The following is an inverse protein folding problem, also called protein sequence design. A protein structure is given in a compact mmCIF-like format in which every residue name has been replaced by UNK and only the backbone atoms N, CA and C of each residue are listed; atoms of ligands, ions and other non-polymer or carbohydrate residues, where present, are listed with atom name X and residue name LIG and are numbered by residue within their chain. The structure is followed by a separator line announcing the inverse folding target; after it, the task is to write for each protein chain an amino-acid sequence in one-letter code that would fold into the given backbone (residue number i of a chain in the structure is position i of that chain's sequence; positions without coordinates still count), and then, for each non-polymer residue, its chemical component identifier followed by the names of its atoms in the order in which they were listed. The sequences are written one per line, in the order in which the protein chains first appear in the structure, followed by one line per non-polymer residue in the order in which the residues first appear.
data_IF_540039621991
#
_entry.id   IF_540039621991
#
_cell.length_a   1.000
_cell.length_b   1.000
_cell.length_c   1.000
_cell.angle_alpha   90.00
_cell.angle_beta   90.00
_cell.angle_gamma   90.00
#
_symmetry.space_group_name_H-M   'P 1'
#
loop_
_entity.id
_entity.type
_entity.pdbx_description
1 polymer ?
#
# COMPACT_ATOMS: atom_id res chain seq x y z
N UNK A 1 -5.93 -6.83 -1.80
CA UNK A 1 -5.68 -5.87 -3.28
C UNK A 1 -4.18 -6.24 -3.14
N UNK A 2 -3.61 -7.26 -3.10
CA UNK A 2 -2.20 -7.35 -3.86
C UNK A 2 -1.93 -8.73 -3.87
N UNK A 3 -2.28 -9.59 -5.31
CA UNK A 3 -2.55 -10.90 -5.39
C UNK A 3 -1.06 -11.04 -6.20
N UNK A 4 -0.49 -12.14 -6.05
CA UNK A 4 0.83 -12.62 -6.75
C UNK A 4 0.83 -12.24 -8.23
N UNK A 5 -0.60 -12.78 -8.54
CA UNK A 5 -1.09 -12.56 -10.21
C UNK A 5 -0.62 -10.83 -11.02
N UNK A 6 -0.87 -10.52 -10.34
CA UNK A 6 -0.48 -8.72 -10.30
C UNK A 6 0.33 -8.32 -11.08
N UNK A 7 1.46 -9.05 -10.64
CA UNK A 7 3.20 -8.37 -10.27
C UNK A 7 3.71 -9.96 -11.07
N UNK A 8 4.50 -9.04 -12.26
CA UNK A 8 5.31 -9.55 -13.35
C UNK A 8 6.60 -9.53 -13.00
N UNK A 9 7.97 -10.44 -12.63
CA UNK A 9 9.16 -10.18 -12.70
C UNK A 9 10.06 -9.98 -13.31
N UNK A 10 8.82 -9.92 -15.10
CA UNK A 10 9.49 -9.46 -16.12
C UNK A 10 9.37 -7.70 -16.33
N UNK A 11 8.83 -7.66 -15.50
CA UNK A 11 7.98 -6.08 -15.70
C UNK A 11 7.57 -5.38 -14.13
N UNK A 12 8.42 -5.70 -12.97
CA UNK A 12 8.82 -4.82 -12.43
C UNK A 12 8.30 -3.38 -12.12
N UNK A 13 8.73 -2.37 -13.23
CA UNK A 13 8.44 -1.29 -13.41
C UNK A 13 6.59 -1.28 -13.83
N UNK A 14 6.34 -2.11 -14.08
CA UNK A 14 4.84 -2.38 -14.34
C UNK A 14 4.43 -1.19 -15.28
N UNK A 15 5.27 -1.20 -16.16
CA UNK A 15 5.10 -0.41 -17.87
C UNK A 15 4.62 -1.00 -18.50
N UNK A 16 3.89 -2.43 -18.77
CA UNK A 16 3.13 -3.09 -19.69
C UNK A 16 1.85 -3.68 -19.16
N UNK A 17 2.06 -4.05 -17.66
CA UNK A 17 0.73 -4.36 -17.02
C UNK A 17 -0.30 -3.39 -17.02
N UNK A 18 -1.20 -4.57 -17.08
CA UNK A 18 -2.61 -3.51 -17.31
C UNK A 18 -3.25 -3.47 -16.00
N UNK A 19 -2.98 -3.96 -14.91
CA UNK A 19 -3.25 -4.29 -13.56
C UNK A 19 -1.94 -3.11 -12.52
N UNK A 20 -1.36 -2.11 -13.29
CA UNK A 20 -0.20 -1.15 -12.60
C UNK A 20 -0.85 -1.02 -10.92
N UNK A 21 -1.49 -0.88 -10.18
CA UNK A 21 -2.43 -0.16 -9.97
C UNK A 21 -1.96 -1.45 -8.66
N UNK A 22 -2.81 -2.87 -8.90
CA UNK A 22 -2.69 -3.89 -7.97
C UNK A 22 -1.00 -4.26 -7.91
N UNK A 23 -0.28 -4.13 -8.85
CA UNK A 23 0.96 -4.98 -9.03
C UNK A 23 1.95 -3.70 -8.57
N UNK A 24 1.46 -2.59 -8.15
CA UNK A 24 2.03 -1.62 -6.93
C UNK A 24 1.97 -1.83 -5.63
N UNK A 25 1.09 -2.40 -5.53
CA UNK A 25 0.41 -2.52 -3.91
C UNK A 25 1.32 -4.15 -3.79
N UNK A 26 1.08 -4.92 -4.96
CA UNK A 26 2.53 -5.98 -4.17
C UNK A 26 3.76 -5.67 -4.62
N UNK A 27 3.81 -5.11 -4.98
CA UNK A 27 5.67 -3.93 -4.96
C UNK A 27 6.12 -3.47 -3.66
N UNK A 28 4.75 -3.19 -2.99
CA UNK A 28 5.27 -2.63 -1.90
C UNK A 28 4.95 -3.42 -0.67
N UNK A 29 4.34 -4.65 -0.89
CA UNK A 29 4.34 -6.32 0.46
C UNK A 29 5.62 -6.32 -0.03
N UNK A 30 5.81 -6.95 -0.97
CA UNK A 30 7.16 -7.91 -1.18
C UNK A 30 8.49 -6.94 -0.63
N UNK A 31 8.55 -5.61 -1.21
CA UNK A 31 9.95 -4.47 -0.45
C UNK A 31 9.50 -4.61 0.80
N UNK A 32 8.34 -4.68 1.56
CA UNK A 32 8.58 -4.24 3.48
C UNK A 32 9.18 -5.57 3.20
N UNK A 33 8.80 -6.81 3.26
CA UNK A 33 9.17 -8.39 3.73
C UNK A 33 10.70 -8.67 3.24
N UNK A 34 11.54 -7.67 2.43
CA UNK A 34 12.79 -7.74 1.96
C UNK A 34 13.65 -7.10 2.81
N UNK A 35 12.97 -5.84 3.29
CA UNK A 35 13.84 -4.80 3.54
C UNK A 35 13.68 -4.44 5.16
N UNK A 36 12.54 -4.86 5.93
CA UNK A 36 12.68 -4.55 6.95
C UNK A 36 13.28 -5.04 8.06
N UNK A 37 13.86 -6.63 8.30
CA UNK A 37 14.48 -6.84 9.11
C UNK A 37 16.31 -6.02 9.01
N UNK A 38 16.62 -5.93 7.95
CA UNK A 38 17.60 -5.34 7.56
C UNK A 38 17.64 -3.88 7.89
N UNK A 39 16.81 -2.96 7.67
CA UNK A 39 16.70 -1.76 7.98
C UNK A 39 16.51 -2.05 9.68
N UNK A 40 15.91 -2.56 10.57
CA UNK A 40 16.23 -3.06 11.83
C UNK A 40 17.21 -3.25 12.47
N UNK A 41 18.15 -3.87 11.81
CA UNK A 41 19.20 -4.53 11.81
C UNK A 41 20.10 -3.67 12.25
N UNK A 42 20.25 -2.83 11.09
CA UNK A 42 21.63 -1.77 10.25
C UNK A 42 21.17 -0.28 10.81
N UNK A 43 19.88 0.22 11.29
CA UNK A 43 19.34 1.23 10.90
C UNK A 43 18.76 1.63 12.71
N UNK A 44 18.45 0.58 12.92
CA UNK A 44 16.98 0.81 13.73
C UNK A 44 15.58 1.09 13.53
N UNK A 45 15.96 1.05 12.17
CA UNK A 45 14.34 1.63 11.65
C UNK A 45 13.13 0.65 11.92
N UNK A 46 12.15 0.53 12.45
CA UNK A 46 10.65 -0.45 12.62
C UNK A 46 10.47 0.08 10.96
N UNK A 47 10.21 -1.12 10.26
CA UNK A 47 9.16 -0.66 9.22
C UNK A 47 7.77 -1.77 9.22
N UNK A 48 6.49 -1.32 8.94
CA UNK A 48 5.52 -2.20 9.12
C UNK A 48 4.60 -1.72 7.73
N UNK A 49 4.08 -2.65 7.54
CA UNK A 49 3.22 -3.03 6.53
C UNK A 49 1.28 -3.12 6.58
N UNK A 50 0.50 -2.15 6.10
CA UNK A 50 -0.98 -2.02 6.77
C UNK A 50 -1.54 -1.44 5.12
N UNK A 51 -2.66 -1.16 5.45
CA UNK A 51 -4.06 -1.52 4.89
C UNK A 51 -4.66 -0.77 5.06
N UNK A 52 -5.67 0.62 4.73
CA UNK A 52 -6.58 1.13 5.29
C UNK A 52 -7.90 0.85 5.20
N UNK A 53 -8.13 -0.43 4.26
CA UNK A 53 -9.27 -0.41 3.98
C UNK A 53 -9.78 0.50 2.79
N UNK A 54 -11.07 0.22 2.14
CA UNK A 54 -11.64 0.70 1.30
C UNK A 54 -12.68 2.19 1.63
N UNK A 55 -12.23 3.21 2.19
CA UNK A 55 -12.79 4.18 2.88
C UNK A 55 -13.07 5.55 1.39
N UNK A 56 -14.10 6.55 1.63
CA UNK A 56 -14.52 7.79 1.35
C UNK A 56 -13.28 8.57 1.09
N UNK A 57 -12.88 9.08 0.05
CA UNK A 57 -11.70 10.43 -0.06
C UNK A 57 -11.88 11.01 -1.03
N UNK A 58 -11.84 12.50 -0.75
CA UNK A 58 -11.27 13.31 -2.19
C UNK A 58 -11.16 12.67 -3.45
N UNK A 59 -10.55 11.62 -3.56
CA UNK A 59 -10.04 11.27 -5.05
C UNK A 59 -10.74 10.95 -5.77
N UNK A 60 -11.68 10.30 -5.09
CA UNK A 60 -13.22 9.82 -6.15
C UNK A 60 -13.95 10.50 -6.44
N UNK A 61 -14.30 11.98 -5.53
CA UNK A 61 -15.39 12.81 -5.69
C UNK A 61 -15.01 13.58 -6.43
N UNK A 62 -13.82 14.01 -7.27
CA UNK A 62 -13.96 15.12 -8.58
C UNK A 62 -14.26 14.54 -9.66
N UNK A 63 -14.33 12.90 -9.70
CA UNK A 63 -14.32 12.06 -10.82
C UNK A 63 -16.20 11.69 -11.30
N UNK A 64 -16.71 11.93 -9.94
CA UNK A 64 -17.84 11.11 -9.94
C UNK A 64 -19.13 12.47 -10.21
N UNK A 65 -20.39 11.87 -11.01
CA UNK A 65 -21.19 12.68 -10.72
C UNK A 65 -22.29 12.10 -9.12
N UNK A 66 -23.41 13.13 -9.36
CA UNK A 66 -23.97 12.64 -7.81
C UNK A 66 -24.19 11.69 -7.29
N UNK A 67 -25.06 11.24 -8.51
CA UNK A 67 -25.99 9.53 -8.96
C UNK A 67 -24.92 8.58 -8.64
N UNK A 68 -23.50 8.74 -9.54
CA UNK A 68 -22.89 7.61 -9.23
C UNK A 68 -21.78 7.62 -8.24
N UNK A 69 -21.24 8.88 -7.49
CA UNK A 69 -21.27 8.84 -6.23
C UNK A 69 -22.41 8.29 -4.73
N UNK A 70 -23.55 8.76 -4.80
CA UNK A 70 -24.51 7.70 -4.09
C UNK A 70 -24.50 6.35 -4.13
N UNK A 71 -24.61 5.91 -5.50
CA UNK A 71 -24.63 4.81 -6.09
C UNK A 71 -23.70 3.73 -5.40
N UNK A 72 -22.50 4.93 -5.60
CA UNK A 72 -21.05 3.94 -4.89
C UNK A 72 -21.03 3.72 -3.55
N UNK A 73 -21.70 4.93 -2.43
CA UNK A 73 -21.55 4.86 -1.44
C UNK A 73 -22.99 4.00 -1.05
N UNK A 74 -24.17 3.78 -1.83
CA UNK A 74 -24.99 2.47 -1.23
C UNK A 74 -23.97 1.02 -1.54
N UNK A 75 -23.26 1.11 -2.56
CA UNK A 75 -22.85 -0.44 -2.94
C UNK A 75 -21.53 -0.52 -2.07
N UNK A 76 -21.27 0.09 -1.10
CA UNK A 76 -20.17 -0.01 -0.15
C UNK A 76 -20.67 -0.48 0.91
N UNK A 77 -21.88 0.47 1.13
CA UNK A 77 -22.78 -0.01 2.52
C UNK A 77 -23.43 -1.25 2.21
N UNK A 78 -23.92 -1.82 1.73
CA UNK A 78 -24.21 -3.18 0.88
C UNK A 78 -23.58 -4.31 0.99
N UNK A 79 -21.80 -3.82 0.21
CA UNK A 79 -20.53 -4.57 0.65
C UNK A 79 -20.56 -5.16 2.01
N UNK A 80 -20.47 -4.12 2.81
CA UNK A 80 -19.99 -3.99 4.21
C UNK A 80 -21.19 -4.86 4.70
N UNK A 81 -22.63 -4.68 4.51
CA UNK A 81 -23.90 -5.87 5.17
C UNK A 81 -23.39 -7.04 4.38
N UNK A 82 -23.27 -7.38 3.41
CA UNK A 82 -23.12 -8.45 2.64
C UNK A 82 -21.85 -9.38 3.39
N UNK A 83 -20.65 -8.28 4.09
CA UNK A 83 -19.93 -9.10 5.03
C UNK A 83 -18.23 -8.80 4.90
N UNK A 84 -18.24 -7.81 3.66
CA UNK A 84 -17.25 -7.14 3.62
C UNK A 84 -16.34 -6.50 4.95
N UNK A 85 -15.08 -6.99 5.19
CA UNK A 85 -14.58 -6.46 6.45
C UNK A 85 -14.10 -5.10 6.16
N UNK A 86 -13.33 -5.17 4.84
CA UNK A 86 -12.54 -3.54 4.40
C UNK A 86 -13.11 -2.52 3.90
N UNK A 87 -14.64 -2.78 4.19
CA UNK A 87 -15.28 -1.50 4.07
C UNK A 87 -15.86 -0.68 5.28
N UNK A 88 -14.76 0.22 5.30
CA UNK A 88 -14.29 1.01 6.38
C UNK A 88 -15.54 2.12 5.88
N UNK A 89 -15.45 2.71 4.82
CA UNK A 89 -16.05 4.10 4.29
C UNK A 89 -15.96 5.24 4.72
N UNK A 90 -15.48 5.47 6.42
CA UNK A 90 -15.11 6.30 7.27
C UNK A 90 -13.49 6.39 6.84
N UNK A 91 -12.97 7.67 6.66
CA UNK A 91 -11.35 7.72 7.04
C UNK A 91 -11.04 7.60 8.40
N UNK A 92 -11.92 7.93 9.25
CA UNK A 92 -11.48 7.95 11.06
C UNK A 92 -11.04 6.04 11.01
N UNK A 93 -12.22 5.18 10.71
CA UNK A 93 -11.70 3.86 10.32
C UNK A 93 -10.42 3.26 10.04
N UNK A 94 -10.43 3.87 8.68
CA UNK A 94 -8.89 3.51 7.91
C UNK A 94 -8.36 3.78 8.63
N UNK A 95 -7.78 4.95 9.22
CA UNK A 95 -6.74 5.81 10.11
C UNK A 95 -6.33 4.08 10.90
N UNK A 96 -7.24 3.46 11.53
CA UNK A 96 -6.68 2.40 12.84
C UNK A 96 -5.43 1.96 12.43
N UNK A 97 -5.46 1.17 11.44
CA UNK A 97 -4.09 0.25 11.03
C UNK A 97 -2.81 1.42 10.90
N UNK A 98 -2.46 2.73 10.30
CA UNK A 98 -1.47 3.25 9.98
C UNK A 98 -1.33 4.24 11.63
N UNK A 99 -2.28 4.28 12.51
CA UNK A 99 -2.34 4.92 13.54
C UNK A 99 -1.14 4.09 14.57
N UNK A 100 -2.36 2.55 14.51
CA UNK A 100 -1.75 1.41 15.08
C UNK A 100 -0.20 1.17 15.25
N UNK A 101 0.05 1.31 13.77
CA UNK A 101 1.37 0.76 13.15
C UNK A 101 2.85 1.69 13.64
N UNK A 102 2.14 3.24 13.39
CA UNK A 102 3.04 4.43 13.68
C UNK A 102 3.47 4.30 15.54
N UNK A 103 2.55 3.83 16.22
CA UNK A 103 2.71 3.31 17.66
C UNK A 103 3.10 2.14 18.06
N UNK A 104 3.67 1.32 17.23
CA UNK A 104 4.44 -0.04 17.12
C UNK A 104 3.22 -1.31 18.06
N UNK A 105 2.03 -0.93 17.35
CA UNK A 105 0.78 -1.96 18.19
C UNK A 105 0.63 -3.14 16.85
N UNK A 106 1.46 -2.85 15.86
CA UNK A 106 1.43 -4.07 14.78
C UNK A 106 3.08 -4.92 14.39
N UNK A 107 2.41 -6.14 13.72
CA UNK A 107 3.61 -6.63 14.32
C UNK A 107 4.39 -6.67 12.31
N UNK A 108 5.87 -6.58 12.22
CA UNK A 108 6.37 -6.42 10.83
C UNK A 108 6.28 -7.57 10.16
N UNK A 109 5.83 -8.86 10.40
CA UNK A 109 5.72 -9.96 9.55
C UNK A 109 4.40 -9.97 8.97
N UNK A 110 3.26 -9.15 9.34
CA UNK A 110 2.35 -9.52 8.66
C UNK A 110 2.25 -8.04 8.41
N UNK A 111 0.49 -8.20 7.38
CA UNK A 111 0.37 -6.72 6.71
C UNK A 111 -1.51 -6.47 7.99
N UNK A 112 -1.52 -5.34 8.39
CA UNK A 112 -2.52 -5.19 9.74
C UNK A 112 -2.82 -4.51 8.61
N UNK A 113 -4.97 -4.90 8.33
CA UNK A 113 -5.76 -3.94 7.98
C UNK A 113 -6.67 -3.41 8.96
N UNK A 114 -6.96 -2.44 8.62
CA UNK A 114 -8.24 -1.67 8.84
C UNK A 114 -9.27 -2.44 8.95
N UNK A 115 -10.20 -2.22 9.55
CA UNK A 115 -11.41 -3.08 8.98
C UNK A 115 -13.07 -2.51 9.94
N UNK A 116 -13.53 -3.07 9.65
CA UNK A 116 -15.01 -2.74 10.11
C UNK A 116 -15.93 -3.76 10.00
N UNK A 117 -17.02 -3.95 11.70
CA UNK A 117 -18.58 -4.76 11.23
C UNK A 117 -18.87 -4.80 10.37
N UNK A 118 -19.88 -5.85 9.84
CA UNK A 118 -21.12 -5.21 9.88
C UNK A 118 -22.07 -4.04 9.53
N UNK A 119 -22.33 -4.05 11.09
CA UNK A 119 -22.73 -2.73 12.30
C UNK A 119 -21.48 -1.48 11.53
N UNK A 120 -20.64 -1.58 11.45
CA UNK A 120 -19.15 -0.72 11.40
C UNK A 120 -18.61 0.10 12.95
N UNK A 121 -18.63 -1.51 13.47
CA UNK A 121 -17.46 -1.30 14.87
C UNK A 121 -15.97 -1.73 14.03
N UNK A 122 -15.31 -0.93 14.34
CA UNK A 122 -13.64 -1.07 14.18
C UNK A 122 -13.30 -2.15 15.00
N UNK A 123 -12.26 -2.74 14.23
CA UNK A 123 -10.76 -3.05 14.56
C UNK A 123 -9.57 -3.83 13.62
N UNK A 124 -8.50 -4.21 13.97
CA UNK A 124 -7.67 -4.77 12.86
C UNK A 124 -7.96 -5.94 12.62
N UNK A 125 -7.42 -6.27 11.04
CA UNK A 125 -6.84 -7.42 10.51
C UNK A 125 -5.78 -7.88 10.69
N UNK A 126 -4.82 -9.04 10.73
CA UNK A 126 -3.99 -9.54 10.20
C UNK A 126 -3.99 -10.51 9.17
N UNK A 127 -3.32 -10.30 8.25
CA UNK A 127 -2.51 -11.38 7.32
C UNK A 127 -1.53 -11.50 6.95
N UNK A 128 -0.82 -12.71 6.73
CA UNK A 128 -0.19 -13.28 6.32
C UNK A 128 0.07 -12.80 4.43
N UNK A 129 0.97 -12.73 4.10
CA UNK A 129 1.57 -12.40 2.88
C UNK A 129 2.25 -13.35 2.15
N UNK A 130 2.38 -14.14 0.89
CA UNK A 130 3.38 -14.41 0.50
C UNK A 130 4.60 -13.76 0.08
N UNK A 131 5.98 -13.82 0.54
CA UNK A 131 6.76 -13.25 0.37
C UNK A 131 8.06 -13.27 -0.62
N UNK A 132 7.38 -14.54 -1.22
CA UNK A 132 7.89 -15.23 -2.53
C UNK A 132 8.81 -14.03 -3.36
N UNK A 133 9.43 -14.10 -3.75
CA UNK A 133 10.28 -13.10 -4.79
C UNK A 133 10.61 -11.65 -3.92
N UNK A 134 10.74 -11.76 -2.22
CA UNK A 134 11.00 -10.58 -1.83
C UNK A 134 12.55 -9.68 -2.37
N UNK A 135 13.29 -10.78 -2.26
CA UNK A 135 14.80 -10.49 -2.30
C UNK A 135 15.34 -10.04 -3.76
N UNK A 136 14.38 -10.85 -5.22
CA UNK A 136 14.73 -10.29 -6.05
C UNK A 136 13.57 -8.74 -6.38
N UNK A 137 12.79 -8.69 -5.73
CA UNK A 137 12.48 -7.40 -5.93
C UNK A 137 13.37 -6.50 -5.43
N UNK A 138 13.97 -6.47 -4.03
CA UNK A 138 14.94 -5.78 -3.66
C UNK A 138 16.72 -5.30 -4.41
N UNK A 139 16.58 -6.41 -4.86
CA UNK A 139 18.02 -6.46 -5.63
C UNK A 139 17.66 -5.67 -7.17
N UNK A 140 16.25 -5.50 -7.81
CA UNK A 140 15.80 -5.10 -8.79
C UNK A 140 15.96 -3.50 -8.31
N UNK A 141 15.27 -3.23 -7.69
CA UNK A 141 15.52 -1.86 -6.79
C UNK A 141 16.46 -1.47 -6.62
N UNK A 142 17.55 -1.62 -5.85
CA UNK A 142 18.62 -1.31 -5.32
C UNK A 142 19.45 -1.07 -6.79
N UNK A 143 19.37 -1.83 -7.99
CA UNK A 143 19.86 -1.54 -8.97
C UNK A 143 19.25 -0.43 -10.02
N UNK A 144 18.43 -0.20 -9.68
CA UNK A 144 17.33 1.06 -10.55
C UNK A 144 17.86 2.18 -9.82
N UNK A 145 17.87 2.16 -8.48
CA UNK A 145 18.46 3.08 -7.69
C UNK A 145 19.68 3.60 -8.35
N UNK A 146 20.73 2.80 -8.07
CA UNK A 146 21.93 3.25 -8.46
C UNK A 146 22.06 3.91 -10.10
N UNK A 147 21.15 3.00 -10.66
CA UNK A 147 20.90 3.55 -12.34
C UNK A 147 20.70 5.41 -12.48
N UNK A 148 19.82 4.92 -11.84
CA UNK A 148 18.94 6.62 -11.34
C UNK A 148 19.80 7.28 -11.04
N UNK A 149 20.92 7.08 -9.77
CA UNK A 149 21.97 8.40 -8.98
C UNK A 149 22.14 8.53 -9.89
N UNK A 150 23.02 7.59 -11.08
CA UNK A 150 23.96 8.08 -12.54
C UNK A 150 23.22 8.90 -13.06
N UNK A 151 22.01 8.78 -13.86
CA UNK A 151 21.57 9.30 -14.67
C UNK A 151 21.21 10.92 -13.98
N UNK A 152 20.43 10.97 -12.71
CA UNK A 152 20.54 11.91 -12.00
C UNK A 152 21.79 12.88 -11.61
N UNK A 153 22.70 12.24 -11.57
CA UNK A 153 24.15 13.42 -10.63
C UNK A 153 24.21 14.12 -11.21
N UNK A 154 24.06 14.97 -12.21
CA UNK A 154 24.39 16.30 -13.18
C UNK A 154 22.65 17.17 -12.86
N UNK A 155 21.74 16.58 -11.82
CA UNK A 155 20.48 17.49 -12.53
C UNK A 155 20.67 18.45 -11.11
N UNK A 156 21.05 18.32 -10.42
CA UNK A 156 21.07 19.38 -9.08
C UNK A 156 22.69 20.12 -9.00
N UNK A 157 22.27 20.95 -10.52
CA UNK A 157 23.13 22.21 -10.48
C UNK A 157 22.52 23.35 -9.88
N UNK A 158 23.50 24.39 -9.25
CA UNK A 158 23.36 25.73 -8.82
C UNK A 158 22.67 26.78 -9.59
N UNK A 159 21.71 26.20 -9.63
CA UNK A 159 20.87 27.65 -10.71
C UNK A 159 20.92 29.31 -10.18
N UNK A 160 21.20 29.02 -9.03
CA UNK A 160 21.54 30.58 -8.31
C UNK A 160 23.22 31.39 -8.71
N UNK A 161 23.70 30.73 -9.42
CA UNK A 161 24.76 31.46 -10.15
C UNK A 161 24.28 32.56 -10.92
N UNK A 162 24.84 33.81 -10.67
CA UNK A 162 24.36 35.13 -11.68
C UNK A 162 25.42 34.57 -12.81
#
# INVERSE_FOLDING_TARGET
MSSPKYLSFNDLQLLRSPASYEGSKRLVDLMHFGTYNKLEREHGIKQYLVHPGIFTSFSFFQYLNVFTYYGMLFLFYLARFLGSPYHNISGYIAANAPVAAALGQTKQNCKTASACTRSGKEYLLEEEIDSTGSDDVVSYLDTLTKEWDEKLKDQIVNTRQP
#
